data_IF_030534851242
#
_entry.id   IF_030534851242
#
_cell.length_a   1.000
_cell.length_b   1.000
_cell.length_c   1.000
_cell.angle_alpha   90.00
_cell.angle_beta   90.00
_cell.angle_gamma   90.00
#
_symmetry.space_group_name_H-M   'P 1'
#
loop_
_entity.id
_entity.type
_entity.pdbx_description
1 polymer ?
#
# COMPACT_ATOMS: atom_id res chain seq x y z
N UNK A 1 -23.81 -11.89 6.24
CA UNK A 1 -24.49 -11.05 6.11
C UNK A 1 -23.98 -10.23 6.55
N UNK A 2 -23.23 -8.84 7.22
CA UNK A 2 -22.87 -8.04 7.86
C UNK A 2 -24.35 -6.86 7.57
N UNK A 3 -24.48 -7.28 9.09
CA UNK A 3 -25.84 -6.10 9.27
C UNK A 3 -25.50 -4.44 8.95
N UNK A 4 -26.19 -3.94 7.99
CA UNK A 4 -26.22 -2.47 8.06
C UNK A 4 -26.76 -1.58 9.36
N UNK A 5 -25.75 -1.03 9.81
CA UNK A 5 -25.40 -0.23 10.81
C UNK A 5 -26.25 1.13 10.75
N UNK A 6 -27.14 1.10 10.75
CA UNK A 6 -27.94 2.99 10.42
C UNK A 6 -28.17 3.50 11.00
N UNK A 7 -26.61 3.48 12.64
CA UNK A 7 -26.38 4.87 13.49
C UNK A 7 -25.41 5.81 12.69
N UNK A 8 -25.48 7.20 13.28
CA UNK A 8 -24.61 8.32 12.68
C UNK A 8 -23.02 8.30 13.57
N UNK A 9 -22.02 7.67 12.81
CA UNK A 9 -20.73 7.67 13.82
C UNK A 9 -20.30 8.88 12.88
N UNK A 10 -19.29 9.57 14.30
CA UNK A 10 -18.05 10.95 13.88
C UNK A 10 -16.75 10.28 14.70
N UNK A 11 -15.89 11.26 14.21
CA UNK A 11 -14.31 10.84 13.85
C UNK A 11 -13.43 11.95 13.77
N UNK A 12 -12.23 12.26 14.01
CA UNK A 12 -11.00 13.06 13.85
C UNK A 12 -10.98 12.04 12.84
N UNK A 13 -10.88 13.31 11.65
CA UNK A 13 -10.54 13.09 10.40
C UNK A 13 -8.78 13.55 10.07
N UNK A 14 -8.55 14.31 10.33
CA UNK A 14 -6.86 14.80 10.49
C UNK A 14 -6.07 14.21 11.67
N UNK A 15 -4.98 14.39 10.74
CA UNK A 15 -4.08 14.19 12.08
C UNK A 15 -3.85 15.05 13.92
N UNK A 16 -3.40 14.61 14.48
CA UNK A 16 -3.49 14.63 15.97
C UNK A 16 -2.03 15.67 16.17
N UNK A 17 -2.56 16.93 16.15
CA UNK A 17 -1.34 18.06 16.40
C UNK A 17 -1.55 19.44 16.68
N UNK A 18 -0.83 20.37 16.30
CA UNK A 18 -1.22 21.76 15.97
C UNK A 18 -0.99 21.99 14.41
N UNK A 19 -1.86 22.52 14.13
CA UNK A 19 -2.58 22.49 12.95
C UNK A 19 -3.38 24.14 12.29
N UNK A 20 -3.23 24.12 11.02
CA UNK A 20 -4.15 25.46 10.90
C UNK A 20 -5.74 25.12 10.65
N UNK A 21 -6.06 24.02 10.33
CA UNK A 21 -7.38 23.02 10.27
C UNK A 21 -7.65 21.72 10.99
N UNK A 22 -8.43 21.57 11.57
CA UNK A 22 -8.89 20.08 12.17
C UNK A 22 -9.94 19.83 11.48
N UNK A 23 -10.69 18.40 11.56
CA UNK A 23 -11.73 18.27 10.92
C UNK A 23 -12.36 17.25 11.57
N UNK A 24 -13.88 17.08 12.42
CA UNK A 24 -14.27 16.11 12.82
C UNK A 24 -15.45 16.23 12.11
N UNK A 25 -15.78 15.04 11.63
CA UNK A 25 -16.29 14.23 10.46
C UNK A 25 -17.33 13.84 11.38
N UNK A 26 -19.07 13.57 10.65
CA UNK A 26 -20.18 12.85 11.04
C UNK A 26 -20.32 12.21 9.56
N UNK A 27 -21.11 10.95 9.13
CA UNK A 27 -21.69 9.97 8.76
C UNK A 27 -23.02 9.39 8.87
N UNK A 28 -24.14 9.20 8.59
CA UNK A 28 -25.12 8.25 8.78
C UNK A 28 -26.90 9.33 8.64
N UNK A 29 -27.21 8.83 8.66
CA UNK A 29 -29.17 8.84 8.68
C UNK A 29 -29.26 10.33 9.69
N UNK A 30 -28.61 10.79 10.85
CA UNK A 30 -29.07 11.82 11.74
C UNK A 30 -27.65 12.98 11.61
N UNK A 31 -27.09 12.52 11.16
CA UNK A 31 -25.51 13.33 10.95
C UNK A 31 -26.07 14.99 10.27
N UNK A 32 -26.68 15.28 9.75
CA UNK A 32 -27.39 16.76 9.84
C UNK A 32 -28.29 17.22 10.81
N UNK A 33 -28.85 16.40 11.25
CA UNK A 33 -29.90 16.76 12.73
C UNK A 33 -29.08 16.97 13.89
N UNK A 34 -27.90 16.14 14.42
CA UNK A 34 -26.83 16.00 15.21
C UNK A 34 -25.97 17.39 15.28
N UNK A 35 -25.35 17.64 13.94
CA UNK A 35 -24.46 18.90 13.64
C UNK A 35 -25.63 20.45 13.56
N UNK A 36 -26.64 20.04 13.70
CA UNK A 36 -27.67 21.44 13.65
C UNK A 36 -28.14 21.25 14.80
N UNK A 37 -28.01 20.96 16.11
CA UNK A 37 -28.15 21.29 17.52
C UNK A 37 -26.92 21.32 18.18
N UNK A 38 -25.59 21.53 17.48
CA UNK A 38 -24.26 22.49 18.19
C UNK A 38 -23.87 23.49 16.84
N UNK A 39 -24.60 23.31 16.36
CA UNK A 39 -24.37 24.52 15.09
C UNK A 39 -24.68 25.86 14.92
N UNK A 40 -24.09 27.24 15.06
CA UNK A 40 -25.01 28.15 15.29
C UNK A 40 -24.39 29.04 14.00
N UNK A 41 -25.28 29.20 12.51
CA UNK A 41 -24.71 29.58 11.44
C UNK A 41 -26.36 29.70 10.96
N UNK A 42 -26.07 28.94 9.33
CA UNK A 42 -27.30 28.58 8.60
C UNK A 42 -27.67 27.78 8.98
N UNK A 43 -29.17 27.66 8.84
CA UNK A 43 -30.07 26.42 9.19
C UNK A 43 -29.26 25.05 7.93
N UNK A 44 -29.02 24.00 8.14
CA UNK A 44 -28.26 23.06 8.40
C UNK A 44 -29.25 22.04 7.20
N UNK A 45 -30.26 21.96 7.37
CA UNK A 45 -31.75 21.29 6.73
C UNK A 45 -31.84 22.07 5.34
N UNK A 46 -31.52 23.36 5.38
CA UNK A 46 -31.59 24.30 4.06
C UNK A 46 -30.83 24.52 3.36
N UNK A 47 -29.62 24.40 3.67
CA UNK A 47 -28.17 24.16 2.96
C UNK A 47 -28.09 23.77 1.32
N UNK A 48 -27.69 24.01 0.73
CA UNK A 48 -27.20 23.13 -0.68
C UNK A 48 -26.62 21.82 -0.03
N UNK A 49 -26.72 20.71 -0.82
CA UNK A 49 -25.17 19.53 -1.18
C UNK A 49 -24.06 20.22 -1.17
N UNK A 50 -22.75 20.12 -0.77
CA UNK A 50 -21.20 20.31 -1.50
C UNK A 50 -21.39 21.65 -1.11
N UNK A 51 -21.78 22.19 0.29
CA UNK A 51 -21.57 24.06 0.64
C UNK A 51 -20.56 24.11 1.75
N UNK A 52 -19.94 25.10 1.71
CA UNK A 52 -19.15 25.54 3.61
C UNK A 52 -20.44 26.39 3.71
N UNK A 53 -20.84 26.32 5.02
CA UNK A 53 -20.93 27.14 5.64
C UNK A 53 -20.37 27.74 7.11
N UNK A 54 -20.39 28.92 7.32
CA UNK A 54 -19.31 29.77 8.26
C UNK A 54 -20.57 29.68 9.70
N UNK A 55 -20.23 29.32 10.73
CA UNK A 55 -20.50 30.19 11.92
C UNK A 55 -19.78 30.03 13.27
N UNK A 56 -20.59 29.00 14.38
CA UNK A 56 -19.88 28.82 15.79
C UNK A 56 -20.67 27.16 16.06
N UNK A 57 -20.07 26.69 16.56
CA UNK A 57 -20.13 24.87 17.21
C UNK A 57 -20.37 25.41 19.12
N UNK A 58 -21.36 25.28 19.55
CA UNK A 58 -22.08 25.84 20.71
C UNK A 58 -22.41 24.92 21.68
N UNK A 59 -22.00 24.96 22.79
CA UNK A 59 -22.61 23.56 23.78
C UNK A 59 -24.18 24.22 23.82
N UNK A 60 -24.90 23.01 23.66
CA UNK A 60 -26.38 23.42 23.80
C UNK A 60 -26.75 23.55 25.15
N UNK A 61 -26.44 22.72 26.01
CA UNK A 61 -26.31 22.87 27.70
C UNK A 61 -25.78 24.20 27.94
N UNK A 62 -24.33 24.18 27.85
CA UNK A 62 -23.76 25.63 28.82
C UNK A 62 -24.33 27.27 28.23
N UNK A 63 -24.28 27.20 26.52
CA UNK A 63 -24.08 28.10 25.83
C UNK A 63 -22.71 28.85 25.58
N UNK A 64 -21.78 28.13 25.61
CA UNK A 64 -20.60 28.23 25.16
C UNK A 64 -19.62 28.14 24.44
N UNK A 65 -19.70 29.05 23.27
CA UNK A 65 -18.72 28.89 22.37
C UNK A 65 -17.66 28.22 22.49
N UNK A 66 -17.19 26.97 21.64
CA UNK A 66 -16.36 26.16 20.93
C UNK A 66 -15.35 26.79 20.23
N UNK A 67 -15.61 26.64 20.00
CA UNK A 67 -15.00 27.00 18.57
C UNK A 67 -15.91 27.91 16.96
N UNK A 68 -14.85 28.73 16.13
CA UNK A 68 -15.61 29.07 14.62
C UNK A 68 -15.04 28.95 13.86
N UNK A 69 -15.97 27.97 12.96
CA UNK A 69 -16.08 27.17 11.98
C UNK A 69 -16.65 26.80 11.06
N UNK A 70 -16.30 26.14 9.83
CA UNK A 70 -16.91 25.83 8.62
C UNK A 70 -17.46 24.70 8.40
N UNK A 71 -18.57 24.52 8.07
CA UNK A 71 -19.10 22.91 8.08
C UNK A 71 -19.59 22.81 6.31
N UNK A 72 -18.87 21.61 6.11
CA UNK A 72 -19.01 20.96 4.89
C UNK A 72 -19.96 20.09 5.10
N UNK A 73 -21.20 20.59 4.40
CA UNK A 73 -22.50 19.62 4.28
C UNK A 73 -22.69 18.60 2.87
N UNK A 74 -22.84 17.46 3.03
CA UNK A 74 -22.85 16.33 1.95
C UNK A 74 -24.02 15.68 2.06
N UNK A 75 -24.97 15.27 1.21
CA UNK A 75 -26.22 14.99 1.40
C UNK A 75 -25.91 13.49 0.20
N UNK A 76 -26.21 12.44 0.80
CA UNK A 76 -26.33 10.46 0.49
C UNK A 76 -27.80 11.10 -0.90
N UNK A 77 -26.99 10.73 -2.25
CA UNK A 77 -26.03 9.54 -2.19
C UNK A 77 -24.78 10.10 -2.52
N UNK A 78 -24.33 11.56 -2.62
CA UNK A 78 -23.30 11.91 -3.64
C UNK A 78 -22.48 12.23 -2.99
N UNK A 79 -22.05 11.06 -1.42
CA UNK A 79 -21.08 11.24 -0.58
C UNK A 79 -19.40 10.27 -0.08
N UNK A 80 -18.90 10.34 0.26
CA UNK A 80 -18.02 9.23 0.41
C UNK A 80 -18.51 7.80 0.63
N UNK A 81 -19.41 8.18 1.71
CA UNK A 81 -20.16 6.97 2.40
C UNK A 81 -21.51 6.33 1.80
N UNK A 82 -22.17 7.04 0.60
CA UNK A 82 -23.42 7.13 0.51
C UNK A 82 -24.09 7.19 1.72
N UNK A 83 -23.78 7.84 2.89
CA UNK A 83 -24.86 8.43 3.85
C UNK A 83 -24.60 9.89 3.47
N UNK A 84 -25.63 10.58 4.91
CA UNK A 84 -25.47 12.30 5.00
C UNK A 84 -24.02 12.02 5.84
N UNK A 85 -23.18 13.30 5.32
CA UNK A 85 -22.01 13.39 5.56
C UNK A 85 -22.01 15.07 6.28
N UNK A 86 -21.55 15.82 6.93
CA UNK A 86 -20.76 16.76 7.60
C UNK A 86 -19.98 16.63 8.19
N UNK A 87 -18.78 17.74 8.03
CA UNK A 87 -17.42 17.86 8.32
C UNK A 87 -17.20 18.92 9.01
N UNK A 88 -17.06 19.26 9.80
CA UNK A 88 -16.50 20.57 11.01
C UNK A 88 -15.23 20.47 10.63
N UNK A 89 -14.97 21.90 10.06
CA UNK A 89 -13.69 22.49 10.18
C UNK A 89 -13.42 23.35 11.15
N UNK A 90 -12.62 22.81 12.06
CA UNK A 90 -12.67 23.53 13.30
C UNK A 90 -11.01 24.23 13.19
N UNK A 91 -10.32 25.36 14.11
CA UNK A 91 -8.82 25.01 14.26
C UNK A 91 -8.26 24.30 14.64
N UNK A 92 -7.14 23.95 14.25
CA UNK A 92 -6.35 22.49 14.13
C UNK A 92 -5.49 22.42 15.66
N UNK A 93 -6.25 22.28 16.98
CA UNK A 93 -5.89 22.29 18.05
C UNK A 93 -6.29 21.25 18.43
N UNK A 94 -5.80 20.20 19.24
CA UNK A 94 -5.72 18.99 20.26
C UNK A 94 -7.43 19.25 20.54
N UNK A 95 -7.54 20.17 21.77
CA UNK A 95 -8.22 20.28 22.95
C UNK A 95 -9.55 20.66 21.95
N UNK A 96 -9.56 21.55 20.74
CA UNK A 96 -10.65 21.48 20.23
C UNK A 96 -11.32 20.71 19.71
N UNK A 97 -10.90 20.06 18.58
CA UNK A 97 -10.98 18.92 17.60
C UNK A 97 -11.96 17.48 18.85
N UNK A 98 -11.06 17.60 19.88
CA UNK A 98 -11.75 16.24 20.69
C UNK A 98 -12.55 17.05 21.84
N UNK A 99 -13.02 18.17 22.35
CA UNK A 99 -13.74 18.61 22.92
C UNK A 99 -15.26 18.85 21.49
N UNK A 100 -15.15 19.30 20.54
CA UNK A 100 -16.11 19.10 19.52
C UNK A 100 -16.63 17.39 19.60
N UNK A 101 -15.24 17.09 19.06
CA UNK A 101 -15.57 15.40 19.10
C UNK A 101 -16.92 14.30 20.30
N UNK A 102 -16.30 15.12 21.56
CA UNK A 102 -16.71 14.67 22.74
C UNK A 102 -18.35 15.58 22.91
N UNK A 103 -18.63 16.50 22.02
CA UNK A 103 -19.78 17.47 22.35
C UNK A 103 -20.96 16.17 20.91
N UNK A 104 -20.33 15.84 19.96
CA UNK A 104 -21.15 15.35 18.73
C UNK A 104 -21.88 13.70 19.42
N UNK A 105 -20.76 13.01 19.96
CA UNK A 105 -21.35 11.82 21.09
C UNK A 105 -21.95 12.19 21.95
N UNK A 106 -22.23 13.23 22.50
CA UNK A 106 -23.45 13.30 23.84
C UNK A 106 -24.65 13.78 23.11
N UNK A 107 -24.51 14.39 21.97
CA UNK A 107 -25.78 14.70 20.57
C UNK A 107 -26.18 13.65 20.42
N UNK A 108 -25.78 12.25 20.38
CA UNK A 108 -26.27 10.88 19.90
C UNK A 108 -25.06 10.26 18.58
N UNK A 109 -24.18 11.05 18.44
CA UNK A 109 -23.21 10.19 17.26
C UNK A 109 -22.23 9.02 18.27
N UNK A 110 -22.53 7.92 17.41
CA UNK A 110 -21.09 7.11 17.76
C UNK A 110 -19.84 7.97 17.50
N UNK A 111 -18.84 6.83 18.27
CA UNK A 111 -17.25 7.30 18.12
C UNK A 111 -16.86 5.82 16.94
N UNK A 112 -16.80 6.45 15.53
CA UNK A 112 -16.50 5.63 14.58
C UNK A 112 -15.13 4.62 14.79
N UNK A 113 -15.60 3.22 14.64
CA UNK A 113 -13.96 2.26 14.65
C UNK A 113 -13.13 2.88 13.27
N UNK A 114 -12.03 2.33 13.46
CA UNK A 114 -10.93 2.29 12.64
C UNK A 114 -11.46 1.55 11.13
N UNK A 115 -11.35 2.71 10.14
CA UNK A 115 -11.87 2.16 8.82
C UNK A 115 -13.25 2.06 8.80
N UNK A 116 -13.69 2.82 9.58
CA UNK A 116 -15.35 2.73 9.43
C UNK A 116 -16.05 3.07 8.38
N UNK A 117 -15.30 4.66 7.64
CA UNK A 117 -16.32 5.18 6.47
C UNK A 117 -15.75 4.63 5.99
N UNK A 118 -14.77 4.13 5.12
CA UNK A 118 -14.30 3.56 4.20
C UNK A 118 -14.95 2.08 3.87
N UNK A 119 -15.41 1.08 5.34
CA UNK A 119 -15.78 -0.30 5.73
C UNK A 119 -17.27 0.00 4.78
N UNK A 120 -18.06 1.30 5.06
CA UNK A 120 -19.64 1.98 4.73
C UNK A 120 -19.56 2.24 3.54
N UNK A 121 -18.78 2.98 2.96
CA UNK A 121 -18.44 3.18 1.49
C UNK A 121 -18.49 2.05 0.69
N UNK A 122 -18.16 0.68 1.23
CA UNK A 122 -17.58 -0.71 0.74
C UNK A 122 -19.25 -1.31 0.99
N UNK A 123 -19.86 -1.53 2.14
CA UNK A 123 -21.00 -1.80 2.32
C UNK A 123 -22.19 -1.19 1.50
N UNK A 124 -21.95 0.36 1.35
CA UNK A 124 -22.95 0.97 0.19
C UNK A 124 -22.76 0.99 -1.12
N UNK A 125 -21.66 -0.07 -1.61
CA UNK A 125 -21.33 -0.25 -3.31
C UNK A 125 -20.70 1.12 -3.81
N UNK A 126 -20.31 2.06 -3.25
CA UNK A 126 -19.41 3.18 -3.57
C UNK A 126 -18.10 2.87 -3.99
N UNK A 127 -17.05 1.93 -3.35
CA UNK A 127 -16.23 1.21 -3.67
C UNK A 127 -16.08 0.10 -3.26
N UNK A 128 -15.51 -1.14 -3.89
CA UNK A 128 -14.87 -2.76 -3.85
C UNK A 128 -13.46 -2.73 -2.61
N UNK A 129 -13.31 -4.22 -2.54
CA UNK A 129 -12.08 -3.98 -1.67
C UNK A 129 -11.50 -3.52 -2.24
N UNK A 130 -11.08 -3.71 -3.36
CA UNK A 130 -9.74 -3.40 -4.31
C UNK A 130 -9.20 -1.82 -4.06
N UNK A 131 -10.43 -0.89 -4.18
CA UNK A 131 -10.21 0.13 -4.19
C UNK A 131 -10.55 1.17 -2.82
N UNK A 132 -11.19 0.30 -1.82
CA UNK A 132 -10.62 0.56 0.05
C UNK A 132 -9.97 0.08 0.13
N UNK A 133 -8.52 -0.70 0.15
CA UNK A 133 -6.99 -0.96 0.16
C UNK A 133 -6.60 0.09 -0.46
N UNK A 134 -6.87 0.60 -2.03
CA UNK A 134 -6.04 1.68 -2.63
C UNK A 134 -6.37 2.82 -2.06
N UNK A 135 -7.72 3.26 -1.15
CA UNK A 135 -7.84 4.61 -0.15
C UNK A 135 -6.04 4.67 0.99
N UNK A 136 -5.80 3.37 0.87
CA UNK A 136 -4.67 3.54 2.20
C UNK A 136 -3.63 3.65 1.21
N UNK A 137 -3.18 2.74 0.18
CA UNK A 137 -2.04 3.08 -0.13
C UNK A 137 -1.48 4.12 -0.76
N UNK A 138 -2.78 5.57 -1.57
CA UNK A 138 -2.81 6.76 -1.25
C UNK A 138 -2.19 7.67 -0.49
N UNK A 139 -2.69 7.41 0.62
CA UNK A 139 -2.49 8.05 1.83
C UNK A 139 -0.90 7.51 2.80
N UNK A 140 -0.34 6.23 1.88
CA UNK A 140 0.63 5.71 2.68
C UNK A 140 2.02 5.88 1.77
N UNK A 141 1.58 6.45 0.58
CA UNK A 141 2.56 6.26 -0.78
C UNK A 141 3.98 6.94 -0.15
N UNK A 142 5.10 6.59 -0.30
CA UNK A 142 6.31 7.20 0.04
C UNK A 142 6.86 7.76 -1.72
N UNK A 143 6.49 7.51 -2.58
CA UNK A 143 6.98 8.34 -4.05
C UNK A 143 5.89 8.53 -5.00
N UNK A 144 5.71 9.77 -5.42
CA UNK A 144 4.85 9.51 -6.98
C UNK A 144 4.69 8.64 -7.48
N UNK A 145 5.69 7.87 -7.86
CA UNK A 145 5.22 6.52 -8.78
C UNK A 145 4.05 5.77 -7.67
N UNK A 146 4.34 5.24 -6.49
CA UNK A 146 3.43 4.62 -5.53
C UNK A 146 1.93 5.41 -5.51
N UNK A 147 2.19 6.64 -5.50
CA UNK A 147 1.05 7.70 -5.22
C UNK A 147 -0.14 7.22 -7.08
N UNK A 148 0.55 7.70 -7.97
CA UNK A 148 0.05 7.23 -8.67
C UNK A 148 -0.92 6.29 -9.28
N UNK A 149 0.42 4.83 -9.03
CA UNK A 149 -0.38 2.78 -8.86
C UNK A 149 -1.43 3.12 -8.03
N UNK A 150 -1.35 3.57 -6.69
CA UNK A 150 -2.29 3.73 -5.71
C UNK A 150 -4.04 4.33 -6.57
N UNK A 151 -3.35 5.72 -6.90
CA UNK A 151 -4.73 6.22 -7.24
C UNK A 151 -5.51 5.94 -8.79
N UNK A 152 -4.48 5.13 -9.77
CA UNK A 152 -5.25 4.38 -10.62
C UNK A 152 -6.04 3.01 -9.93
N UNK A 153 -5.53 2.47 -8.96
CA UNK A 153 -6.21 1.23 -8.37
C UNK A 153 -7.51 1.77 -7.72
N UNK A 154 -7.37 3.23 -6.82
CA UNK A 154 -8.59 3.75 -6.70
C UNK A 154 -9.52 4.16 -7.49
N UNK A 155 -9.27 4.70 -8.75
CA UNK A 155 -10.04 4.37 -10.04
C UNK A 155 -10.85 3.26 -10.78
N UNK A 156 -10.49 2.17 -10.17
CA UNK A 156 -10.89 0.74 -10.43
C UNK A 156 -10.38 -0.26 -11.12
N UNK A 157 -8.82 0.55 -11.64
CA UNK A 157 -8.48 -0.19 -12.95
C UNK A 157 -8.43 -1.91 -13.09
N UNK A 158 -8.25 -1.97 -11.70
CA UNK A 158 -7.75 -3.44 -11.08
C UNK A 158 -9.25 -4.28 -11.07
N UNK A 159 -10.29 -3.55 -10.25
CA UNK A 159 -11.16 -4.16 -10.53
C UNK A 159 -12.10 -4.51 -11.68
N UNK A 160 -12.13 -3.72 -12.91
CA UNK A 160 -12.82 -3.61 -13.61
C UNK A 160 -11.89 -4.69 -14.55
N UNK A 161 -10.77 -5.11 -14.29
CA UNK A 161 -9.32 -6.03 -14.96
C UNK A 161 -10.49 -7.68 -14.87
N UNK A 162 -10.42 -7.66 -13.42
CA UNK A 162 -10.91 -8.97 -12.53
C UNK A 162 -12.25 -9.14 -13.01
N UNK A 163 -13.45 -7.64 -12.64
CA UNK A 163 -14.84 -7.95 -13.35
C UNK A 163 -14.90 -8.37 -14.68
N UNK A 164 -14.18 -8.16 -15.66
CA UNK A 164 -14.39 -8.27 -17.38
C UNK A 164 -14.05 -9.91 -17.12
N UNK A 165 -12.80 -9.82 -16.52
CA UNK A 165 -12.08 -11.44 -16.71
C UNK A 165 -13.47 -12.55 -15.97
N UNK A 166 -13.63 -12.01 -14.87
CA UNK A 166 -14.85 -13.26 -13.98
C UNK A 166 -16.26 -13.24 -14.90
N UNK A 167 -16.58 -11.91 -15.73
CA UNK A 167 -17.75 -12.13 -16.33
C UNK A 167 -17.60 -13.23 -17.98
N UNK A 168 -16.22 -13.21 -18.58
CA UNK A 168 -15.80 -13.91 -19.07
C UNK A 168 -15.61 -15.35 -19.01
N UNK A 169 -15.22 -15.83 -17.90
CA UNK A 169 -15.52 -16.94 -16.87
C UNK A 169 -16.84 -17.49 -17.02
N UNK A 170 -17.81 -17.12 -16.18
CA UNK A 170 -18.88 -16.90 -16.22
C UNK A 170 -19.85 -17.32 -17.82
N UNK A 171 -19.44 -16.14 -18.72
CA UNK A 171 -19.85 -16.84 -19.55
C UNK A 171 -19.31 -18.12 -20.44
N UNK A 172 -18.53 -18.52 -20.24
CA UNK A 172 -17.52 -19.60 -20.62
C UNK A 172 -18.66 -21.19 -19.91
N UNK A 173 -18.70 -20.82 -18.30
CA UNK A 173 -19.14 -21.26 -17.51
C UNK A 173 -20.70 -22.20 -17.68
N UNK A 174 -21.58 -20.83 -18.01
CA UNK A 174 -22.68 -21.29 -19.15
C UNK A 174 -22.79 -21.47 -19.96
N UNK A 175 -22.12 -21.93 -21.21
CA UNK A 175 -21.90 -22.70 -22.50
C UNK A 175 -21.39 -23.88 -22.32
N UNK A 176 -20.36 -24.20 -20.93
CA UNK A 176 -20.63 -25.95 -20.55
C UNK A 176 -22.19 -26.24 -19.94
N UNK A 177 -22.25 -25.23 -19.51
CA UNK A 177 -23.61 -26.21 -18.39
C UNK A 177 -25.12 -26.06 -19.72
N UNK A 178 -24.98 -25.51 -21.04
CA UNK A 178 -25.98 -25.76 -21.31
C UNK A 178 -25.64 -27.13 -22.53
N UNK A 179 -24.18 -27.23 -23.03
CA UNK A 179 -24.05 -28.60 -23.31
C UNK A 179 -24.21 -29.77 -22.56
N UNK A 180 -23.82 -29.46 -20.67
CA UNK A 180 -24.28 -30.73 -21.03
C UNK A 180 -25.78 -31.06 -20.11
N UNK A 181 -26.81 -30.32 -20.15
CA UNK A 181 -28.01 -29.63 -20.47
C UNK A 181 -28.61 -30.60 -21.82
N UNK A 182 -28.00 -30.63 -22.95
CA UNK A 182 -28.50 -31.00 -24.03
C UNK A 182 -27.52 -31.85 -24.53
N UNK A 183 -26.83 -33.25 -24.57
CA UNK A 183 -25.61 -33.78 -24.52
C UNK A 183 -25.93 -34.53 -26.04
N UNK A 184 -27.12 -34.23 -27.12
CA UNK A 184 -27.50 -35.26 -27.85
C UNK A 184 -26.84 -34.89 -29.16
N UNK A 185 -26.07 -33.78 -29.13
CA UNK A 185 -24.93 -33.45 -29.98
C UNK A 185 -23.47 -33.77 -29.96
N UNK A 186 -22.80 -34.61 -30.86
CA UNK A 186 -21.26 -35.17 -30.97
C UNK A 186 -20.68 -33.89 -31.04
N UNK A 187 -20.87 -33.11 -31.94
CA UNK A 187 -20.25 -32.13 -32.60
C UNK A 187 -20.21 -31.18 -31.28
N UNK A 188 -20.84 -30.54 -31.04
CA UNK A 188 -21.33 -29.69 -29.59
C UNK A 188 -19.84 -29.80 -28.41
N UNK A 189 -19.72 -31.10 -28.06
CA UNK A 189 -18.82 -31.71 -26.95
C UNK A 189 -17.41 -31.21 -27.29
N UNK A 190 -16.85 -31.57 -28.66
CA UNK A 190 -15.98 -31.12 -29.52
C UNK A 190 -15.81 -29.61 -29.11
N UNK A 191 -16.76 -29.18 -29.92
CA UNK A 191 -16.65 -27.52 -29.72
C UNK A 191 -16.29 -27.01 -28.54
N UNK A 192 -16.96 -27.41 -27.21
CA UNK A 192 -16.53 -26.76 -26.47
C UNK A 192 -15.88 -27.18 -25.89
N UNK A 193 -15.25 -28.34 -25.78
CA UNK A 193 -13.77 -28.68 -25.24
C UNK A 193 -12.60 -27.36 -25.57
N UNK A 194 -12.64 -27.61 -27.28
CA UNK A 194 -11.78 -26.44 -27.67
C UNK A 194 -11.92 -24.97 -27.03
N UNK A 195 -12.92 -24.71 -26.97
CA UNK A 195 -13.53 -23.38 -26.42
C UNK A 195 -13.07 -23.00 -24.88
N UNK A 196 -13.16 -24.45 -24.02
CA UNK A 196 -12.88 -24.05 -22.69
C UNK A 196 -11.16 -24.17 -22.96
N UNK A 197 -10.60 -24.71 -23.67
CA UNK A 197 -9.35 -24.72 -24.13
C UNK A 197 -8.77 -22.89 -24.58
N UNK A 198 -9.47 -22.90 -25.30
CA UNK A 198 -8.79 -21.44 -25.69
C UNK A 198 -9.04 -20.45 -24.81
N UNK A 199 -10.08 -20.32 -24.07
CA UNK A 199 -10.65 -19.20 -22.67
C UNK A 199 -9.41 -19.50 -22.33
N UNK A 200 -9.52 -20.82 -21.54
CA UNK A 200 -8.69 -21.27 -20.26
C UNK A 200 -6.73 -20.60 -20.50
N UNK A 201 -6.35 -20.68 -21.74
CA UNK A 201 -5.54 -20.49 -21.69
C UNK A 201 -5.16 -18.80 -21.81
N UNK A 202 -5.90 -17.94 -22.57
CA UNK A 202 -6.11 -16.65 -22.57
C UNK A 202 -6.59 -16.05 -20.97
N UNK A 203 -7.09 -16.73 -19.99
CA UNK A 203 -7.16 -16.04 -18.96
C UNK A 203 -6.04 -16.34 -17.92
N UNK A 204 -5.11 -17.76 -18.68
CA UNK A 204 -3.85 -17.85 -17.68
C UNK A 204 -2.88 -16.89 -17.91
N UNK A 205 -3.08 -16.42 -19.56
CA UNK A 205 -1.66 -15.41 -19.67
C UNK A 205 -2.24 -14.44 -19.42
N UNK A 206 -3.61 -13.33 -19.27
CA UNK A 206 -4.03 -12.43 -18.61
C UNK A 206 -3.26 -12.33 -17.20
N UNK A 207 -4.06 -13.49 -16.39
CA UNK A 207 -3.44 -13.65 -14.69
C UNK A 207 -1.74 -13.38 -14.32
N UNK A 208 -1.27 -14.15 -15.35
CA UNK A 208 0.67 -14.27 -15.38
C UNK A 208 0.82 -13.22 -15.93
N UNK A 209 0.32 -12.59 -16.39
CA UNK A 209 0.79 -11.25 -17.06
C UNK A 209 0.80 -10.11 -16.04
N UNK A 210 -0.03 -10.15 -15.22
CA UNK A 210 -0.49 -9.43 -14.19
C UNK A 210 0.31 -9.63 -12.85
N UNK A 211 0.48 -11.30 -12.87
CA UNK A 211 1.52 -11.21 -11.61
C UNK A 211 3.08 -10.56 -11.61
N UNK A 212 3.50 -10.91 -13.31
CA UNK A 212 4.85 -10.41 -13.53
C UNK A 212 5.03 -8.90 -13.14
N UNK A 213 4.15 -7.88 -12.92
CA UNK A 213 3.78 -6.96 -12.48
C UNK A 213 4.17 -7.07 -10.62
N UNK A 214 3.90 -7.92 -10.36
CA UNK A 214 3.72 -8.15 -8.51
C UNK A 214 5.01 -7.57 -7.99
N UNK A 215 6.28 -8.08 -8.46
CA UNK A 215 7.55 -7.82 -8.37
C UNK A 215 7.67 -6.23 -7.61
N UNK A 216 7.38 -5.37 -8.58
CA UNK A 216 7.59 -4.06 -9.03
C UNK A 216 6.37 -3.36 -8.48
N UNK A 217 5.24 -3.70 -8.71
CA UNK A 217 4.05 -3.64 -7.55
C UNK A 217 4.45 -3.01 -6.11
N UNK A 218 4.88 -4.09 -5.46
CA UNK A 218 4.82 -4.44 -3.97
C UNK A 218 6.43 -3.44 -3.55
N UNK A 219 7.64 -3.88 -4.67
CA UNK A 219 8.72 -2.64 -4.28
C UNK A 219 8.26 -1.20 -4.08
N UNK A 220 7.12 -0.50 -5.40
CA UNK A 220 6.87 0.41 -5.16
C UNK A 220 5.65 0.77 -3.80
N UNK A 221 5.36 -0.05 -3.52
CA UNK A 221 3.94 0.07 -1.97
C UNK A 221 4.91 -0.18 -0.75
N UNK A 222 5.68 -1.24 -0.50
CA UNK A 222 6.31 -1.56 0.75
C UNK A 222 7.74 -0.67 0.92
N UNK A 223 8.69 -0.23 -0.50
CA UNK A 223 10.06 -0.24 -0.70
C UNK A 223 11.03 -1.59 -0.79
N UNK A 224 11.65 -0.99 -0.70
CA UNK A 224 13.28 -2.07 -0.59
C UNK A 224 13.92 -2.27 0.45
N UNK A 225 13.68 -3.25 1.56
CA UNK A 225 14.46 -3.29 2.87
C UNK A 225 15.86 -2.98 2.31
N UNK A 226 16.63 -1.72 3.47
CA UNK A 226 17.92 -1.44 2.78
C UNK A 226 18.49 -1.70 3.67
N UNK A 227 20.01 -2.23 3.71
CA UNK A 227 20.64 -1.84 5.05
C UNK A 227 22.16 -1.83 4.28
N UNK A 228 22.79 -0.49 4.84
CA UNK A 228 23.92 -0.21 5.30
C UNK A 228 24.74 -0.31 6.25
N UNK A 229 25.84 -0.94 5.92
CA UNK A 229 26.96 -2.04 6.72
C UNK A 229 28.03 -1.69 5.70
N UNK A 230 29.13 -1.72 7.15
CA UNK A 230 30.97 -1.79 6.91
C UNK A 230 31.13 -1.53 8.09
N UNK A 231 32.04 -0.97 8.32
CA UNK A 231 33.37 -1.45 9.69
C UNK A 231 32.54 0.42 10.51
N UNK A 232 33.23 0.59 11.30
CA UNK A 232 33.37 1.92 12.09
C UNK A 232 34.18 2.82 10.93
N UNK A 233 33.55 4.30 11.12
CA UNK A 233 34.22 5.54 10.53
C UNK A 233 34.53 5.06 8.55
N UNK A 234 33.71 4.51 8.39
CA UNK A 234 33.77 4.01 6.47
C UNK A 234 32.93 5.44 5.52
N UNK A 235 32.13 5.71 6.49
CA UNK A 235 31.45 6.75 6.35
C UNK A 235 29.77 6.61 6.29
N UNK A 236 29.43 5.70 6.97
CA UNK A 236 27.53 5.01 6.56
C UNK A 236 27.06 6.10 6.92
N UNK A 237 27.05 6.83 8.15
CA UNK A 237 26.26 8.05 8.69
C UNK A 237 26.23 8.95 7.87
N UNK A 238 27.45 9.26 7.10
CA UNK A 238 27.94 10.48 5.96
C UNK A 238 26.77 10.14 4.88
N UNK A 239 26.80 8.59 4.30
CA UNK A 239 25.83 8.68 3.17
C UNK A 239 24.74 8.44 3.47
N UNK A 240 24.08 7.94 4.91
CA UNK A 240 22.77 8.03 5.44
C UNK A 240 22.59 8.86 4.93
N UNK A 241 23.20 10.60 5.73
CA UNK A 241 22.66 11.63 5.69
C UNK A 241 22.48 12.70 4.37
N UNK A 242 23.67 11.78 3.30
CA UNK A 242 23.34 12.59 2.21
C UNK A 242 22.15 11.77 1.63
N UNK A 243 22.19 10.69 1.62
CA UNK A 243 20.50 10.19 1.05
C UNK A 243 19.42 10.69 1.38
N UNK A 244 19.57 11.37 3.11
CA UNK A 244 18.54 11.87 2.93
C UNK A 244 18.48 13.11 3.19
N UNK A 245 19.27 13.80 2.84
CA UNK A 245 19.34 15.72 2.29
C UNK A 245 18.91 15.76 1.00
N UNK A 246 19.40 15.40 0.52
CA UNK A 246 18.71 15.66 -1.05
C UNK A 246 17.01 15.52 -1.15
N UNK A 247 16.32 16.39 -0.54
CA UNK A 247 15.04 16.80 -0.98
C UNK A 247 14.01 14.68 -0.90
N UNK A 248 15.03 13.79 -0.32
CA UNK A 248 14.79 12.31 -0.73
C UNK A 248 14.08 11.70 0.76
N UNK A 249 14.51 12.31 1.55
CA UNK A 249 13.82 11.55 2.88
C UNK A 249 12.04 12.09 2.88
N UNK A 250 11.37 11.19 3.05
CA UNK A 250 10.22 10.88 3.45
C UNK A 250 10.42 10.91 4.57
N UNK A 251 10.34 11.59 5.44
CA UNK A 251 10.05 11.49 7.26
C UNK A 251 8.92 11.36 7.81
N UNK A 252 7.86 10.25 8.01
CA UNK A 252 6.82 10.00 8.13
C UNK A 252 6.50 10.09 9.62
N UNK A 253 6.65 11.65 10.49
CA UNK A 253 6.19 11.48 11.88
C UNK A 253 4.82 11.55 11.12
N UNK A 254 4.11 10.46 11.61
CA UNK A 254 2.82 9.87 11.82
C UNK A 254 2.48 10.20 13.53
N UNK A 255 2.24 11.17 14.06
CA UNK A 255 1.83 11.49 15.23
C UNK A 255 0.59 10.50 15.62
N UNK A 256 0.37 9.97 16.60
CA UNK A 256 -0.99 8.89 16.68
C UNK A 256 -0.56 6.70 17.14
N UNK A 257 1.21 6.93 16.73
CA UNK A 257 1.24 5.23 16.68
C UNK A 257 1.95 5.51 17.90
N UNK A 258 1.78 5.03 19.33
CA UNK A 258 3.06 5.09 19.91
C UNK A 258 3.93 4.15 20.25
N UNK A 259 3.47 3.33 19.26
CA UNK A 259 4.75 1.86 19.44
C UNK A 259 5.33 1.34 18.12
N UNK A 260 5.20 1.91 17.22
CA UNK A 260 6.21 1.53 15.84
C UNK A 260 7.28 2.22 15.94
N UNK A 261 7.92 1.10 15.02
CA UNK A 261 9.35 1.70 15.02
C UNK A 261 9.65 2.76 13.74
N UNK A 262 10.14 3.67 14.21
CA UNK A 262 10.60 4.70 13.43
C UNK A 262 11.05 4.55 12.08
N UNK A 263 10.80 4.15 10.82
CA UNK A 263 10.56 2.85 9.56
C UNK A 263 11.67 4.85 8.51
N UNK A 264 12.52 5.10 8.43
CA UNK A 264 13.20 5.78 7.96
C UNK A 264 13.09 5.50 5.91
N UNK A 265 12.33 6.14 5.21
CA UNK A 265 12.25 6.00 3.52
C UNK A 265 13.48 6.95 3.00
N UNK A 266 14.01 6.40 2.30
CA UNK A 266 14.35 7.22 1.21
C UNK A 266 13.96 7.18 -0.46
N UNK A 267 13.94 8.20 -1.12
CA UNK A 267 13.36 8.35 -2.54
C UNK A 267 14.14 8.22 -3.28
N UNK A 268 14.68 7.16 -3.92
CA UNK A 268 15.31 6.85 -5.15
C UNK A 268 15.21 6.78 -6.40
N UNK A 269 14.59 8.17 -7.38
CA UNK A 269 13.94 8.07 -8.67
C UNK A 269 12.43 7.92 -8.38
N UNK A 270 12.28 7.68 -7.49
CA UNK A 270 10.68 6.86 -7.34
C UNK A 270 10.38 5.95 -6.63
N UNK A 271 12.17 5.05 -6.51
CA UNK A 271 11.67 4.03 -5.54
C UNK A 271 11.95 4.03 -3.80
N UNK A 272 11.39 3.81 -3.53
CA UNK A 272 11.08 3.75 -1.99
C UNK A 272 12.01 2.70 -1.23
N UNK A 273 13.82 2.85 -0.72
CA UNK A 273 14.42 2.18 0.14
C UNK A 273 13.66 2.65 1.67
N UNK A 274 13.22 1.23 1.86
CA UNK A 274 13.15 1.15 3.78
C UNK A 274 14.47 0.86 4.62
N UNK A 275 14.95 2.16 5.14
CA UNK A 275 15.66 1.94 5.79
C UNK A 275 15.85 0.87 6.77
N UNK A 276 16.33 -0.03 7.18
CA UNK A 276 16.47 -1.18 8.23
C UNK A 276 18.21 -0.59 9.05
N UNK A 277 17.85 -1.10 10.54
CA UNK A 277 18.99 -0.80 11.65
C UNK A 277 19.51 0.67 11.41
N UNK A 278 18.21 1.67 11.17
CA UNK A 278 19.60 3.05 11.59
C UNK A 278 19.79 3.69 12.86
N UNK A 279 19.32 2.97 14.09
CA UNK A 279 19.56 2.98 15.40
C UNK A 279 21.65 2.80 15.48
N UNK A 280 21.66 1.80 14.66
CA UNK A 280 23.31 1.43 14.44
C UNK A 280 24.05 2.23 13.49
N UNK A 281 23.56 3.48 13.06
CA UNK A 281 23.89 3.68 12.20
C UNK A 281 24.78 5.31 12.58
N UNK A 282 23.42 5.58 13.95
CA UNK A 282 23.54 7.20 14.28
C UNK A 282 24.19 7.03 15.57
N UNK A 283 24.14 5.86 16.25
CA UNK A 283 25.18 6.01 17.15
C UNK A 283 26.65 5.96 17.13
N UNK A 284 27.53 6.83 17.30
CA UNK A 284 28.91 7.19 17.67
C UNK A 284 28.79 6.99 18.25
N UNK A 285 30.64 5.99 18.67
CA UNK A 285 31.39 5.93 19.63
C UNK A 285 30.97 4.68 20.91
N UNK A 286 31.98 3.89 20.53
CA UNK A 286 32.88 3.08 21.76
C UNK A 286 32.21 1.48 22.60
N UNK A 287 31.31 1.45 22.51
CA UNK A 287 30.90 0.40 23.30
C UNK A 287 30.39 -0.94 22.60
N UNK A 288 30.64 -1.18 21.16
CA UNK A 288 29.58 -2.23 20.56
C UNK A 288 30.42 -3.04 19.13
N UNK A 289 31.70 -3.43 19.91
CA UNK A 289 32.53 -4.52 18.61
C UNK A 289 31.56 -5.73 18.63
N UNK A 290 31.06 -6.42 20.00
CA UNK A 290 30.50 -7.77 19.38
C UNK A 290 28.62 -7.39 19.13
N UNK A 291 27.95 -6.83 19.66
CA UNK A 291 26.44 -6.31 19.41
C UNK A 291 26.94 -5.87 17.81
N UNK A 292 27.61 -5.08 16.82
CA UNK A 292 27.39 -4.98 16.16
C UNK A 292 27.44 -5.87 15.01
N UNK A 293 28.04 -7.16 15.27
CA UNK A 293 28.50 -7.95 14.33
C UNK A 293 26.85 -9.27 14.52
N UNK A 294 26.33 -9.33 15.61
CA UNK A 294 25.05 -9.82 15.55
C UNK A 294 23.35 -8.79 14.75
N UNK A 295 23.85 -7.95 15.39
CA UNK A 295 22.54 -6.68 14.25
C UNK A 295 23.00 -6.75 13.15
N UNK A 296 24.27 -6.87 12.58
CA UNK A 296 24.55 -6.93 11.00
C UNK A 296 24.33 -8.25 10.99
N UNK A 297 24.06 -9.60 11.28
CA UNK A 297 23.87 -10.44 10.60
C UNK A 297 22.09 -10.74 10.80
N UNK A 298 21.55 -10.47 11.69
CA UNK A 298 19.93 -10.38 11.86
C UNK A 298 19.54 -8.91 10.50
N UNK A 299 20.04 -7.48 10.12
CA UNK A 299 19.46 -7.22 9.15
C UNK A 299 20.29 -7.36 7.72
N UNK A 300 21.26 -8.20 7.55
CA UNK A 300 21.71 -9.30 6.28
C UNK A 300 20.02 -10.16 6.16
N UNK A 301 19.64 -10.84 7.12
CA UNK A 301 18.63 -11.97 7.18
C UNK A 301 17.43 -11.07 6.52
N UNK A 302 17.27 -9.59 6.48
CA UNK A 302 16.24 -9.09 6.80
C UNK A 302 15.95 -8.20 5.78
N UNK A 303 17.24 -7.90 5.04
CA UNK A 303 17.16 -6.82 4.01
C UNK A 303 17.12 -7.61 2.33
N UNK A 304 16.13 -6.84 1.45
CA UNK A 304 16.18 -7.45 -0.13
C UNK A 304 17.28 -6.34 -0.68
N UNK A 305 17.94 -5.38 0.04
CA UNK A 305 19.12 -4.95 -0.59
C UNK A 305 20.49 -4.61 0.42
N UNK A 306 21.76 -4.65 -0.02
CA UNK A 306 22.95 -4.20 1.10
C UNK A 306 23.51 -3.41 0.43
N UNK A 307 24.01 -1.99 0.80
CA UNK A 307 24.75 -1.27 0.61
C UNK A 307 25.96 -1.79 1.59
N UNK A 308 27.28 -1.85 1.20
CA UNK A 308 28.24 -2.27 1.92
C UNK A 308 29.29 -1.44 1.39
N UNK A 309 29.86 -0.08 2.42
CA UNK A 309 30.50 0.15 2.43
C UNK A 309 31.92 0.36 3.04
N UNK A 310 32.78 0.68 1.80
CA UNK A 310 34.23 0.18 2.17
C UNK A 310 34.99 1.75 2.17
N UNK A 311 36.30 1.54 2.81
CA UNK A 311 37.10 3.15 2.53
C UNK A 311 38.08 2.82 1.61
N UNK A 312 38.05 3.36 0.59
CA UNK A 312 39.25 3.60 -0.33
C UNK A 312 40.67 4.46 0.07
N UNK A 313 40.71 4.62 1.25
CA UNK A 313 42.29 5.40 1.95
C UNK A 313 43.02 4.42 2.94
N UNK A 314 42.35 3.15 3.14
CA UNK A 314 43.09 2.24 3.74
C UNK A 314 42.94 0.97 3.47
N UNK A 315 44.18 -0.02 3.67
CA UNK A 315 43.68 -1.55 2.98
C UNK A 315 42.66 -2.12 3.28
N UNK A 316 42.41 -3.28 2.70
CA UNK A 316 40.93 -4.55 2.82
C UNK A 316 41.08 -4.56 4.74
N UNK A 317 40.47 -4.82 5.94
CA UNK A 317 41.07 -5.71 6.82
C UNK A 317 40.19 -6.83 6.49
N UNK A 318 40.23 -7.59 7.83
CA UNK A 318 39.54 -8.99 7.78
C UNK A 318 37.93 -9.18 7.98
N UNK A 319 37.73 -8.11 8.87
CA UNK A 319 36.08 -7.42 8.87
C UNK A 319 35.51 -7.42 7.80
N UNK A 320 36.30 -6.25 6.46
CA UNK A 320 35.67 -5.63 5.35
C UNK A 320 36.12 -7.17 4.70
N UNK A 321 36.60 -8.32 4.27
CA UNK A 321 36.12 -9.34 3.89
C UNK A 321 35.45 -10.62 3.97
N UNK A 322 34.91 -10.45 5.31
CA UNK A 322 34.36 -11.05 6.16
C UNK A 322 32.85 -10.58 5.70
N UNK A 323 32.56 -9.07 5.63
CA UNK A 323 31.93 -8.23 5.14
C UNK A 323 31.18 -8.86 3.93
N UNK A 324 32.23 -8.79 2.83
CA UNK A 324 32.31 -9.09 1.71
C UNK A 324 31.71 -10.35 1.39
N UNK A 325 32.26 -11.68 1.97
CA UNK A 325 31.66 -12.81 1.73
C UNK A 325 30.38 -13.53 2.06
N UNK A 326 30.00 -12.92 3.48
CA UNK A 326 28.62 -12.87 3.88
C UNK A 326 27.45 -11.96 3.31
N UNK A 327 27.57 -10.78 2.16
CA UNK A 327 26.95 -10.38 1.55
C UNK A 327 26.48 -10.52 0.13
N UNK A 328 27.36 -11.46 -0.23
CA UNK A 328 27.56 -12.03 -1.37
C UNK A 328 26.39 -13.04 -1.92
N UNK A 329 25.63 -13.47 -0.89
CA UNK A 329 24.11 -13.94 -1.01
C UNK A 329 22.97 -13.18 -1.01
N UNK A 330 22.85 -12.37 -0.87
CA UNK A 330 21.54 -11.06 -1.48
C UNK A 330 22.16 -9.87 -2.46
N UNK A 331 21.26 -9.50 -3.22
CA UNK A 331 21.25 -8.13 -3.25
C UNK A 331 22.22 -7.60 -3.30
N UNK A 332 23.78 -7.07 -3.50
CA UNK A 332 24.12 -6.09 -2.69
C UNK A 332 25.27 -5.08 -3.66
N UNK A 333 25.16 -3.77 -3.31
CA UNK A 333 26.08 -2.73 -4.31
C UNK A 333 27.18 -2.71 -3.50
N UNK A 334 28.53 -2.67 -3.49
CA UNK A 334 30.01 -2.54 -3.06
C UNK A 334 30.47 -0.82 -3.53
N UNK A 335 30.15 -0.25 -2.72
CA UNK A 335 30.61 1.23 -2.32
C UNK A 335 31.89 1.57 -2.08
N UNK A 336 32.78 2.02 -2.31
CA UNK A 336 33.71 2.15 -2.00
C UNK A 336 34.15 3.84 -1.87
N UNK A 337 33.71 3.79 -0.77
CA UNK A 337 33.93 5.68 -0.34
C UNK A 337 35.18 6.56 0.34
N UNK A 338 35.21 7.73 0.34
CA UNK A 338 36.36 8.28 0.28
C UNK A 338 37.41 8.27 -0.52
N UNK A 339 37.24 8.17 -2.06
CA UNK A 339 37.84 8.11 -3.39
C UNK A 339 38.67 10.00 -3.68
N UNK A 340 38.21 10.50 -2.83
CA UNK A 340 38.70 11.84 -2.83
C UNK A 340 40.38 11.96 -2.05
N UNK A 341 40.25 10.74 -1.42
CA UNK A 341 41.73 10.61 -0.79
C UNK A 341 43.04 9.14 -1.34
N UNK A 342 43.73 9.11 -1.34
CA UNK A 342 44.77 8.45 -1.72
C UNK A 342 44.22 6.71 -2.02
N UNK A 343 43.74 6.64 -2.92
CA UNK A 343 43.03 4.71 -2.90
C UNK A 343 44.27 3.80 -2.37
N UNK A 344 44.27 3.09 -1.23
CA UNK A 344 45.26 1.95 -0.91
C UNK A 344 44.97 0.49 -1.38
N UNK A 345 43.50 0.04 -2.05
CA UNK A 345 42.84 -0.95 -2.16
C UNK A 345 43.43 -1.59 -3.43
N UNK A 346 43.55 -2.31 -3.05
CA UNK A 346 44.18 -2.84 -5.07
C UNK A 346 43.09 -3.80 -5.76
N UNK A 347 42.70 -3.29 -7.04
CA UNK A 347 41.54 -3.51 -7.55
C UNK A 347 41.26 -5.03 -7.76
N UNK A 348 42.22 -5.91 -7.82
CA UNK A 348 41.66 -7.19 -7.40
C UNK A 348 41.50 -7.92 -6.18
N UNK A 349 41.53 -6.80 -5.26
CA UNK A 349 40.99 -7.84 -4.58
C UNK A 349 39.09 -7.05 -4.32
N UNK A 350 38.55 -6.45 -5.07
CA UNK A 350 37.10 -5.77 -5.21
C UNK A 350 36.51 -6.51 -6.12
N UNK A 351 34.78 -6.74 -5.91
CA UNK A 351 34.24 -6.98 -7.08
C UNK A 351 34.20 -6.41 -8.48
N UNK A 352 34.03 -6.87 -9.81
CA UNK A 352 34.26 -5.90 -10.37
C UNK A 352 32.90 -4.99 -10.76
N UNK A 353 32.01 -4.80 -10.55
CA UNK A 353 31.08 -3.87 -9.95
C UNK A 353 31.10 -2.82 -8.72
N UNK A 354 32.25 -2.76 -8.75
CA UNK A 354 32.58 -1.56 -7.29
C UNK A 354 31.73 -0.14 -7.48
N UNK A 355 31.13 0.12 -6.93
CA UNK A 355 30.80 2.23 -7.41
C UNK A 355 32.09 2.62 -6.41
N UNK A 356 32.66 3.66 -7.22
CA UNK A 356 33.82 4.52 -6.36
C UNK A 356 33.03 5.76 -6.24
N UNK A 357 32.84 5.96 -4.79
CA UNK A 357 32.07 7.20 -4.26
C UNK A 357 33.19 8.46 -3.37
N UNK A 358 32.43 9.49 -3.66
CA UNK A 358 33.08 10.40 -2.45
C UNK A 358 31.54 11.27 -1.50
N UNK A 359 31.27 10.55 -0.50
CA UNK A 359 30.25 11.50 0.32
C UNK A 359 30.34 12.52 0.51
N UNK A 360 31.82 13.00 0.89
CA UNK A 360 32.10 14.27 1.19
C UNK A 360 31.97 15.34 0.22
N UNK A 361 32.63 15.07 -0.75
CA UNK A 361 32.52 15.83 -2.61
C UNK A 361 31.44 15.64 -3.32
N UNK A 362 29.94 15.08 -2.56
CA UNK A 362 29.03 14.44 -3.64
C UNK A 362 29.62 13.60 -5.30
N UNK A 363 30.31 12.92 -5.00
CA UNK A 363 30.84 12.64 -6.02
C UNK A 363 30.10 10.88 -6.03
N UNK A 364 29.69 10.55 -7.83
CA UNK A 364 29.14 9.22 -7.89
C UNK A 364 28.19 8.98 -7.17
N UNK A 365 27.22 9.47 -6.50
CA UNK A 365 26.22 8.97 -5.95
C UNK A 365 24.85 8.72 -6.66
N UNK A 366 24.85 9.50 -7.81
CA UNK A 366 23.67 8.88 -8.92
C UNK A 366 23.89 7.55 -9.48
N UNK A 367 25.36 7.03 -9.73
CA UNK A 367 25.71 6.15 -9.96
C UNK A 367 25.20 4.09 -8.89
N UNK A 368 24.76 4.93 -7.93
CA UNK A 368 23.91 3.85 -6.89
C UNK A 368 22.41 4.30 -7.20
N UNK A 369 22.20 5.13 -7.52
CA UNK A 369 20.67 5.01 -7.88
C UNK A 369 20.25 4.53 -8.96
N UNK A 370 21.17 4.49 -10.13
CA UNK A 370 21.05 3.81 -11.32
C UNK A 370 21.49 2.34 -11.56
N UNK A 371 21.95 1.68 -10.29
CA UNK A 371 22.60 0.73 -9.55
C UNK A 371 21.20 -0.33 -9.76
N UNK A 372 20.71 0.56 -8.09
CA UNK A 372 19.46 0.13 -7.78
C UNK A 372 18.40 0.16 -8.90
N UNK A 373 18.22 0.62 -9.61
CA UNK A 373 17.32 0.73 -10.88
C UNK A 373 17.55 -0.46 -11.86
N UNK A 374 18.83 -0.75 -11.92
CA UNK A 374 19.13 -1.83 -12.89
C UNK A 374 18.68 -3.42 -11.98
N UNK A 375 18.91 -2.95 -11.18
CA UNK A 375 18.66 -4.27 -10.44
C UNK A 375 17.42 -5.05 -10.15
N UNK A 376 16.31 -3.98 -9.47
CA UNK A 376 15.17 -4.15 -9.69
C UNK A 376 13.90 -3.94 -10.67
N UNK A 377 14.32 -2.63 -11.32
CA UNK A 377 13.11 -2.54 -12.90
C UNK A 377 13.84 -3.13 -13.47
N UNK A 378 15.17 -2.86 -14.56
CA UNK A 378 15.81 -3.03 -15.81
C UNK A 378 15.35 -4.89 -16.57
N UNK A 379 15.65 -5.63 -15.43
CA UNK A 379 15.62 -6.90 -15.39
C UNK A 379 14.34 -7.60 -15.87
N UNK A 380 12.91 -6.73 -15.84
CA UNK A 380 11.81 -7.06 -15.22
C UNK A 380 10.85 -7.00 -16.97
N UNK A 381 11.46 -6.60 -18.25
CA UNK A 381 11.11 -6.60 -19.45
C UNK A 381 10.74 -4.89 -19.35
N UNK A 382 10.01 -4.29 -20.66
CA UNK A 382 9.53 -3.14 -21.27
C UNK A 382 8.03 -3.16 -20.61
N UNK A 383 7.92 -2.98 -19.57
CA UNK A 383 5.93 -3.17 -19.14
C UNK A 383 5.70 -1.12 -19.07
N UNK A 384 4.47 -1.38 -19.86
CA UNK A 384 4.40 -0.16 -20.35
C UNK A 384 3.92 1.22 -19.20
N UNK A 385 3.90 2.26 -19.49
CA UNK A 385 4.31 3.15 -18.31
C UNK A 385 2.86 3.17 -17.63
N UNK A 386 1.89 3.25 -18.16
CA UNK A 386 0.36 3.37 -18.09
C UNK A 386 -0.14 1.72 -17.09
N UNK A 387 0.63 0.60 -17.75
CA UNK A 387 -0.03 -0.41 -16.34
C UNK A 387 -0.14 -0.56 -14.94
N UNK A 388 -1.27 -0.79 -14.52
CA UNK A 388 -1.22 -1.20 -13.48
C UNK A 388 -0.42 -2.24 -12.70
N UNK A 389 -0.14 -1.66 -11.57
CA UNK A 389 1.22 -2.92 -11.19
C UNK A 389 0.24 -3.75 -10.22
N UNK A 390 0.39 -5.00 -9.77
CA UNK A 390 -0.48 -5.49 -9.01
C UNK A 390 0.70 -5.27 -7.56
N UNK A 391 0.11 -4.70 -6.32
CA UNK A 391 1.19 -3.99 -5.28
C UNK A 391 0.69 -4.87 -3.88
N UNK A 392 -0.63 -5.34 -3.83
CA UNK A 392 -1.41 -5.96 -2.45
C UNK A 392 -0.76 -7.48 -2.50
N UNK A 393 -0.15 -7.99 -1.41
CA UNK A 393 -0.12 -9.46 -0.83
C UNK A 393 -0.81 -10.22 -1.36
N UNK A 394 -2.33 -9.90 -0.67
CA UNK A 394 -3.40 -10.55 -0.77
C UNK A 394 -4.32 -10.84 -2.37
N UNK A 395 -3.68 -9.82 -3.36
CA UNK A 395 -4.40 -10.09 -4.53
C UNK A 395 -3.53 -11.48 -5.41
N UNK A 396 -2.29 -10.70 -4.87
CA UNK A 396 -1.07 -11.86 -5.57
C UNK A 396 -1.23 -12.87 -5.15
N UNK A 397 -1.59 -13.33 -3.65
CA UNK A 397 -1.60 -14.86 -4.06
C UNK A 397 -2.94 -15.25 -4.19
N UNK A 398 -4.43 -14.32 -4.38
CA UNK A 398 -5.50 -15.13 -4.83
C UNK A 398 -5.48 -14.90 -6.51
N UNK A 399 -4.42 -13.90 -6.74
CA UNK A 399 -4.02 -14.32 -8.22
C UNK A 399 -3.59 -15.53 -8.93
N UNK A 400 -2.64 -16.10 -7.83
CA UNK A 400 -1.70 -16.93 -7.71
C UNK A 400 -2.42 -18.18 -7.59
N UNK A 401 -3.37 -18.11 -7.08
CA UNK A 401 -4.97 -19.84 -6.61
C UNK A 401 -5.29 -19.84 -7.71
N UNK A 402 -5.97 -18.61 -8.59
CA UNK A 402 -6.73 -18.44 -9.73
C UNK A 402 -5.74 -19.14 -10.95
N UNK A 403 -4.63 -18.94 -10.67
CA UNK A 403 -3.32 -19.49 -12.01
C UNK A 403 -3.65 -21.40 -11.73
N UNK A 404 -3.32 -21.59 -10.65
CA UNK A 404 -3.08 -22.90 -10.27
C UNK A 404 -4.78 -23.40 -10.65
N UNK A 405 -6.09 -22.92 -10.36
CA UNK A 405 -6.77 -23.84 -10.73
C UNK A 405 -7.04 -23.89 -12.54
N UNK A 406 -6.89 -22.46 -13.16
CA UNK A 406 -6.83 -22.66 -14.60
C UNK A 406 -5.59 -23.50 -14.99
N UNK A 407 -4.97 -23.79 -14.59
CA UNK A 407 -3.63 -24.79 -14.56
C UNK A 407 -4.33 -26.61 -14.38
N UNK A 408 -4.92 -26.70 -13.81
CA UNK A 408 -5.64 -27.91 -13.09
C UNK A 408 -7.26 -27.83 -14.41
N UNK A 409 -7.56 -26.86 -14.99
CA UNK A 409 -8.36 -27.01 -16.01
C UNK A 409 -7.42 -27.46 -17.40
N UNK A 410 -6.61 -26.82 -17.80
CA UNK A 410 -5.67 -27.32 -18.59
C UNK A 410 -5.16 -28.59 -18.52
N UNK A 411 -4.55 -28.92 -17.52
CA UNK A 411 -3.97 -30.44 -17.28
C UNK A 411 -5.16 -31.63 -17.76
N UNK A 412 -5.90 -31.06 -16.79
CA UNK A 412 -7.78 -31.98 -17.24
C UNK A 412 -7.67 -32.24 -18.72
N UNK A 413 -7.86 -31.16 -19.35
CA UNK A 413 -8.15 -31.16 -20.86
C UNK A 413 -6.96 -32.16 -21.54
N UNK A 414 -5.73 -32.13 -20.94
CA UNK A 414 -4.34 -32.83 -21.23
C UNK A 414 -4.90 -33.95 -21.33
N UNK A 415 -5.31 -34.41 -20.06
CA UNK A 415 -5.61 -35.80 -19.64
C UNK A 415 -7.10 -36.28 -20.48
N UNK A 416 -8.05 -35.89 -21.50
CA UNK A 416 -9.00 -35.92 -21.88
C UNK A 416 -10.26 -35.87 -20.93
N UNK A 417 -9.93 -35.22 -19.88
CA UNK A 417 -11.02 -35.27 -18.83
C UNK A 417 -12.49 -34.91 -19.09
N UNK A 418 -13.62 -34.70 -18.92
CA UNK A 418 -14.92 -35.14 -18.95
C UNK A 418 -14.69 -33.28 -19.00
N UNK A 419 -15.73 -32.28 -19.85
CA UNK A 419 -15.61 -30.94 -19.36
C UNK A 419 -16.30 -30.81 -18.21
N UNK A 420 -17.62 -31.50 -18.00
CA UNK A 420 -18.42 -31.56 -16.36
C UNK A 420 -17.30 -31.33 -15.12
N UNK A 421 -16.55 -31.83 -15.50
CA UNK A 421 -15.49 -31.96 -14.33
C UNK A 421 -14.73 -31.26 -14.23
N UNK A 422 -13.92 -30.37 -15.21
CA UNK A 422 -13.56 -29.00 -15.48
C UNK A 422 -14.51 -28.03 -14.98
N UNK A 423 -15.46 -27.99 -14.87
CA UNK A 423 -16.12 -27.03 -14.52
C UNK A 423 -15.73 -26.52 -12.86
N UNK A 424 -15.81 -27.75 -12.16
CA UNK A 424 -15.47 -27.13 -11.05
C UNK A 424 -14.37 -26.19 -10.35
N UNK A 425 -12.99 -26.33 -11.55
CA UNK A 425 -11.83 -25.76 -11.24
C UNK A 425 -12.04 -24.59 -11.85
N UNK A 426 -13.03 -23.83 -12.94
CA UNK A 426 -13.40 -23.03 -13.70
C UNK A 426 -13.79 -22.30 -12.67
N UNK A 427 -14.75 -22.98 -11.78
CA UNK A 427 -16.39 -21.97 -10.87
C UNK A 427 -14.76 -21.72 -9.72
N UNK A 428 -14.22 -22.80 -9.33
CA UNK A 428 -13.17 -22.17 -8.56
C UNK A 428 -12.22 -20.47 -8.50
N UNK A 429 -11.57 -20.51 -10.23
CA UNK A 429 -11.00 -19.65 -10.49
C UNK A 429 -12.01 -18.75 -10.13
N UNK A 430 -13.28 -18.42 -10.25
CA UNK A 430 -14.15 -17.58 -10.30
C UNK A 430 -15.00 -16.96 -9.48
N UNK A 431 -14.41 -17.90 -8.15
CA UNK A 431 -14.49 -17.48 -6.91
C UNK A 431 -14.13 -16.54 -5.94
N UNK A 432 -12.47 -17.49 -6.35
CA UNK A 432 -11.40 -16.82 -5.80
C UNK A 432 -10.83 -15.12 -6.66
N UNK A 433 -11.33 -15.01 -7.92
CA UNK A 433 -11.11 -13.44 -8.27
C UNK A 433 -12.28 -12.70 -7.54
N UNK A 434 -13.54 -13.56 -7.38
CA UNK A 434 -14.26 -12.30 -7.06
C UNK A 434 -14.19 -11.98 -5.32
N UNK A 435 -13.08 -12.79 -4.46
CA UNK A 435 -12.97 -12.73 -3.10
C UNK A 435 -11.75 -11.60 -3.19
N UNK A 436 -11.36 -10.58 -4.67
CA UNK A 436 -10.06 -9.79 -4.49
C UNK A 436 -11.03 -8.62 -4.82
N UNK A 437 -12.47 -8.40 -5.37
CA UNK A 437 -13.37 -7.20 -5.43
C UNK A 437 -13.72 -7.43 -4.19
N UNK A 438 -14.09 -8.36 -3.22
CA UNK A 438 -14.96 -8.29 -2.20
C UNK A 438 -16.34 -9.08 -2.46
N UNK A 439 -16.96 -9.42 -3.67
CA UNK A 439 -17.92 -9.96 -3.61
C UNK A 439 -18.18 -11.23 -3.09
N UNK A 440 -16.71 -12.29 -3.07
CA UNK A 440 -17.16 -13.44 -1.92
C UNK A 440 -16.20 -13.62 -0.96
N UNK A 441 -15.85 -12.74 -0.40
CA UNK A 441 -14.99 -11.91 0.94
C UNK A 441 -15.48 -12.22 2.22
N UNK A 442 -14.94 -13.28 3.18
CA UNK A 442 -15.86 -13.67 4.42
C UNK A 442 -15.96 -12.57 5.03
N UNK A 443 -16.91 -12.22 6.21
CA UNK A 443 -17.34 -11.37 6.58
C UNK A 443 -16.33 -10.65 7.86
N UNK A 444 -15.34 -11.83 8.11
CA UNK A 444 -13.74 -11.88 8.84
C UNK A 444 -12.59 -11.31 8.01
N UNK A 445 -13.12 -11.15 6.96
CA UNK A 445 -11.74 -10.74 6.00
C UNK A 445 -11.98 -9.36 6.42
N UNK A 446 -13.08 -8.78 5.99
CA UNK A 446 -13.37 -7.52 5.95
C UNK A 446 -13.55 -6.45 6.52
N UNK A 447 -14.16 -7.37 8.23
CA UNK A 447 -13.49 -6.78 9.30
C UNK A 447 -12.11 -6.43 9.75
N UNK A 448 -11.60 -8.05 9.62
CA UNK A 448 -9.83 -7.43 9.95
C UNK A 448 -9.16 -6.58 9.26
N UNK A 449 -9.76 -6.66 7.53
CA UNK A 449 -8.70 -5.05 6.99
C UNK A 449 -9.18 -4.25 7.18
N UNK A 450 -10.36 -3.71 7.47
CA UNK A 450 -10.81 -2.46 7.57
C UNK A 450 -10.62 -2.10 9.31
N UNK A 451 -9.98 -2.96 10.07
CA UNK A 451 -9.06 -2.71 11.87
C UNK A 451 -7.84 -2.61 11.89
N UNK A 452 -7.41 -2.43 9.99
CA UNK A 452 -5.77 -2.01 10.22
C UNK A 452 -5.51 -0.55 9.47
N UNK A 453 -7.16 0.26 9.17
CA UNK A 453 -7.55 1.55 8.85
C UNK A 453 -6.98 2.69 9.86
N UNK A 454 -7.03 4.02 9.03
CA UNK A 454 -6.90 5.47 10.27
C UNK A 454 -8.12 5.13 10.62
N UNK A 455 -7.84 5.59 12.17
CA UNK A 455 -9.38 6.23 12.62
C UNK A 455 -9.85 7.68 11.87
N UNK A 456 -11.08 7.84 11.95
CA UNK A 456 -11.71 8.92 10.76
C UNK A 456 -11.72 8.59 9.08
N UNK A 457 -11.40 7.24 8.80
CA UNK A 457 -11.29 7.00 7.59
C UNK A 457 -12.04 5.65 6.88
#
# INVERSE_FOLDING_TARGET
>A
MITKEFDTITAISTPLGEGAIGIVRLSGTDAFAIASKVFKGKDLATVPSHSLNYGHIIDPTTGQVLDEVMIGAMRSPKTFTREDVIEINTHGGIAVTNEILQLLIRQGARMAEPGEFTKRAFLNGRVDLTQAEAVMDVIRAKTDKAMHNAVRQLDGSLSQLINDTRQEILNTLAQVEVNIDYPEYDDVEEATTELVREKTLQFQALLENLLRTARRGKILREGIATAIIGRPNVGKSSLLNNLLREEKAIVTDIAGTTRDVIEEYVNIKGVPLKLIDTAGIRETDDIVEKIGVERSKKALEEADLILLVLNASEPLTEQDRNLLAISDLTNRIVLLNKTDLEEKIEADQLPEDVIRISVLKNQNIDQIEEKINQLFFENAGLVEQDATYLSNSRHISLIEQAVQSLQAVNDGLEMGMPVDLLQVDLTRCWQILGEITGDAAPDELITQLFSQFCLGK
#
